data_IF_848119479855
#
_entry.id   IF_848119479855
#
_cell.length_a   1.000
_cell.length_b   1.000
_cell.length_c   1.000
_cell.angle_alpha   90.00
_cell.angle_beta   90.00
_cell.angle_gamma   90.00
#
_symmetry.space_group_name_H-M   'P 1'
#
loop_
_entity.id
_entity.type
_entity.pdbx_description
1 polymer ?
#
# COMPACT_ATOMS: atom_id res chain seq x y z
N UNK A 1 -9.20 14.45 -19.99
CA UNK A 1 -10.57 13.79 -20.04
C UNK A 1 -11.52 14.45 -20.66
N UNK A 2 -11.75 14.13 -22.17
CA UNK A 2 -12.13 14.74 -23.28
C UNK A 2 -13.67 14.62 -22.89
N UNK A 3 -14.22 16.10 -23.42
CA UNK A 3 -15.91 16.38 -23.66
C UNK A 3 -16.51 15.24 -23.82
N UNK A 4 -16.13 14.35 -24.76
CA UNK A 4 -16.61 12.87 -24.82
C UNK A 4 -17.12 12.30 -23.74
N UNK A 5 -16.09 11.75 -22.95
CA UNK A 5 -16.46 11.30 -21.92
C UNK A 5 -17.56 11.44 -20.58
N UNK A 6 -17.65 12.88 -20.52
CA UNK A 6 -18.31 13.81 -19.83
C UNK A 6 -19.60 13.55 -20.35
N UNK A 7 -19.86 13.81 -21.60
CA UNK A 7 -21.49 13.58 -22.50
C UNK A 7 -21.50 12.04 -21.95
N UNK A 8 -20.80 11.10 -22.53
CA UNK A 8 -21.32 9.92 -22.98
C UNK A 8 -21.68 9.15 -20.86
N UNK A 9 -21.05 9.71 -20.04
CA UNK A 9 -21.03 9.39 -18.50
C UNK A 9 -22.78 9.93 -18.34
N UNK A 10 -22.89 10.99 -18.85
CA UNK A 10 -24.39 12.08 -18.36
C UNK A 10 -25.24 11.14 -18.95
N UNK A 11 -25.37 10.48 -20.01
CA UNK A 11 -26.30 10.00 -21.38
C UNK A 11 -26.15 8.39 -20.14
N UNK A 12 -25.28 7.92 -19.95
CA UNK A 12 -24.88 6.45 -19.22
C UNK A 12 -25.99 6.83 -17.54
N UNK A 13 -25.89 7.94 -17.32
CA UNK A 13 -26.11 8.34 -15.36
C UNK A 13 -24.89 7.73 -14.77
N UNK A 14 -23.92 7.75 -15.09
CA UNK A 14 -22.85 6.91 -14.40
C UNK A 14 -21.17 6.99 -15.30
N UNK A 15 -20.63 7.14 -14.25
CA UNK A 15 -19.23 7.29 -15.13
C UNK A 15 -18.20 5.94 -15.01
N UNK A 16 -18.72 4.91 -13.92
CA UNK A 16 -18.42 3.86 -14.13
C UNK A 16 -17.88 2.86 -14.60
N UNK A 17 -18.81 2.97 -15.57
CA UNK A 17 -18.77 2.44 -16.94
C UNK A 17 -17.65 2.52 -18.15
N UNK A 18 -17.17 3.61 -18.66
CA UNK A 18 -16.48 4.33 -19.08
C UNK A 18 -14.96 3.78 -19.46
N UNK A 19 -14.16 3.44 -20.42
CA UNK A 19 -13.18 2.69 -20.40
C UNK A 19 -12.05 4.03 -19.92
N UNK A 20 -12.16 4.67 -20.04
CA UNK A 20 -11.31 6.23 -19.75
C UNK A 20 -11.42 6.24 -17.90
N UNK A 21 -12.56 6.27 -17.46
CA UNK A 21 -12.51 5.80 -15.99
C UNK A 21 -11.41 4.82 -15.11
N UNK A 22 -11.52 3.36 -16.15
CA UNK A 22 -11.14 2.34 -15.51
C UNK A 22 -9.31 2.63 -15.72
N UNK A 23 -9.19 3.35 -16.79
CA UNK A 23 -7.61 3.52 -17.57
C UNK A 23 -7.15 4.59 -16.46
N UNK A 24 -7.69 5.41 -16.07
CA UNK A 24 -7.01 6.44 -15.09
C UNK A 24 -7.22 6.66 -13.59
N UNK A 25 -7.71 5.17 -13.37
CA UNK A 25 -8.89 4.98 -11.81
C UNK A 25 -7.34 4.88 -10.94
N UNK A 26 -6.54 3.81 -11.63
CA UNK A 26 -5.32 3.33 -10.91
C UNK A 26 -4.01 4.84 -10.60
N UNK A 27 -4.41 5.01 -11.42
CA UNK A 27 -3.27 6.32 -11.98
C UNK A 27 -3.51 7.73 -10.76
N UNK A 28 -4.84 7.97 -10.76
CA UNK A 28 -5.27 9.17 -10.47
C UNK A 28 -5.58 8.88 -8.73
N UNK A 29 -6.70 7.45 -8.38
CA UNK A 29 -6.95 7.08 -6.95
C UNK A 29 -5.20 6.53 -6.29
N UNK A 30 -5.94 7.16 -5.18
CA UNK A 30 -4.74 6.36 -4.19
C UNK A 30 -5.30 5.26 -3.31
N UNK A 31 -5.18 4.39 -3.52
CA UNK A 31 -5.67 2.85 -2.62
C UNK A 31 -4.74 2.71 -1.54
N UNK A 32 -5.47 3.11 -0.33
CA UNK A 32 -5.14 2.81 1.18
C UNK A 32 -4.73 1.20 1.65
N UNK A 33 -4.06 0.80 1.99
CA UNK A 33 -3.72 -0.70 2.36
C UNK A 33 -4.63 -0.72 3.93
N UNK A 34 -4.47 0.13 4.57
CA UNK A 34 -4.95 0.16 6.15
C UNK A 34 -6.65 0.31 6.49
N UNK A 35 -7.15 1.28 5.64
CA UNK A 35 -8.65 2.05 6.08
C UNK A 35 -9.36 1.01 5.37
N UNK A 36 -10.78 0.70 5.78
CA UNK A 36 -11.61 -0.48 6.07
C UNK A 36 -12.48 0.88 5.15
N UNK A 37 -13.09 0.67 3.69
CA UNK A 37 -13.73 1.01 2.65
C UNK A 37 -15.04 0.14 3.11
N UNK A 38 -14.99 -0.89 3.36
CA UNK A 38 -16.48 -1.94 3.08
C UNK A 38 -17.20 -1.20 4.36
N UNK A 39 -18.84 -2.04 3.53
CA UNK A 39 -20.17 -1.78 4.62
C UNK A 39 -19.51 -2.31 6.08
N UNK A 40 -20.53 -1.52 7.28
CA UNK A 40 -20.23 -1.85 8.22
C UNK A 40 -21.07 -2.94 8.47
N UNK A 41 -22.37 -3.66 8.06
CA UNK A 41 -22.20 -5.25 8.19
C UNK A 41 -21.18 -6.48 7.63
N UNK A 42 -20.40 -5.58 7.10
CA UNK A 42 -19.41 -6.73 6.34
C UNK A 42 -18.06 -6.62 7.01
N UNK A 43 -17.87 -5.43 7.56
CA UNK A 43 -16.97 -5.25 8.31
C UNK A 43 -17.05 -5.87 9.98
N UNK A 44 -17.94 -5.66 9.96
CA UNK A 44 -18.80 -6.62 11.42
C UNK A 44 -18.60 -8.23 11.24
N UNK A 45 -19.17 -8.95 10.31
CA UNK A 45 -18.95 -9.66 9.55
C UNK A 45 -17.49 -10.41 9.75
N UNK A 46 -16.59 -9.81 9.66
CA UNK A 46 -14.75 -9.93 9.39
C UNK A 46 -14.36 -10.24 10.70
N UNK A 47 -15.40 -10.16 12.19
CA UNK A 47 -14.65 -10.00 13.29
C UNK A 47 -14.59 -8.20 13.66
N UNK A 48 -15.32 -7.02 13.13
CA UNK A 48 -14.72 -5.72 13.24
C UNK A 48 -13.27 -5.64 13.68
N UNK A 49 -12.54 -5.61 13.08
CA UNK A 49 -10.65 -5.77 13.10
C UNK A 49 -10.72 -3.82 13.41
N UNK A 50 -10.23 -3.45 14.15
CA UNK A 50 -9.86 -2.23 14.23
C UNK A 50 -8.38 -2.18 13.39
N UNK A 51 -8.10 -0.71 13.21
CA UNK A 51 -6.81 -0.24 12.36
C UNK A 51 -5.52 -0.88 13.03
N UNK A 52 -5.52 -0.61 14.36
CA UNK A 52 -4.17 -1.18 14.94
C UNK A 52 -4.15 -2.63 14.88
N UNK A 53 -5.04 -3.76 14.77
CA UNK A 53 -5.15 -4.64 14.62
C UNK A 53 -4.97 -5.30 13.19
N UNK A 54 -5.67 -4.80 12.00
CA UNK A 54 -5.02 -4.58 10.66
C UNK A 54 -3.33 -4.25 10.14
N UNK A 55 -3.26 -3.43 11.21
CA UNK A 55 -1.82 -3.14 11.11
C UNK A 55 -0.76 -4.21 11.23
N UNK A 56 -1.31 -4.51 12.35
CA UNK A 56 -0.19 -5.68 13.01
C UNK A 56 -0.15 -6.78 12.01
N UNK A 57 -1.31 -7.53 11.62
CA UNK A 57 -1.48 -8.53 10.30
C UNK A 57 -0.19 -8.04 9.87
N UNK A 58 -0.25 -6.97 9.09
CA UNK A 58 0.39 -6.13 7.78
C UNK A 58 1.58 -6.65 8.26
N UNK A 59 2.04 -5.83 9.64
CA UNK A 59 3.56 -5.86 9.81
C UNK A 59 3.84 -7.48 9.67
N UNK A 60 3.71 -8.16 10.19
CA UNK A 60 4.12 -9.57 10.30
C UNK A 60 4.04 -10.77 9.17
N UNK A 61 3.25 -9.98 8.19
CA UNK A 61 3.29 -10.29 6.32
C UNK A 61 4.38 -9.68 5.68
N UNK A 62 4.44 -8.44 5.97
CA UNK A 62 5.60 -7.84 5.12
C UNK A 62 7.19 -8.54 5.94
N UNK A 63 7.72 -8.31 7.49
CA UNK A 63 8.48 -8.94 7.83
C UNK A 63 8.83 -10.50 7.68
N UNK A 64 7.90 -11.41 7.00
CA UNK A 64 7.64 -12.61 6.94
C UNK A 64 8.34 -12.93 5.00
N UNK A 65 8.10 -11.56 4.66
CA UNK A 65 8.22 -11.71 3.41
C UNK A 65 9.75 -10.74 2.66
N UNK A 66 9.83 -9.83 3.77
CA UNK A 66 11.23 -9.44 3.56
C UNK A 66 12.91 -9.79 3.96
N UNK A 67 13.19 -10.56 2.19
CA UNK A 67 14.34 -10.93 2.12
C UNK A 67 15.41 -9.45 1.80
N UNK A 68 16.51 -9.53 2.69
CA UNK A 68 17.03 -8.87 2.49
C UNK A 68 18.63 -9.39 2.98
N UNK A 69 19.66 -8.97 1.89
CA UNK A 69 21.03 -9.58 1.70
C UNK A 69 21.83 -8.49 1.42
N UNK A 70 23.13 -7.95 2.05
CA UNK A 70 23.80 -7.21 1.82
C UNK A 70 24.68 -7.81 1.26
N UNK A 71 25.48 -7.00 0.60
CA UNK A 71 27.22 -7.47 0.10
C UNK A 71 28.08 -7.76 0.80
N UNK A 72 28.39 -8.85 0.09
CA UNK A 72 29.67 -9.33 1.77
C UNK A 72 30.30 -7.91 2.07
N UNK A 73 30.89 -7.92 0.64
CA UNK A 73 32.53 -6.48 1.01
C UNK A 73 31.55 -4.73 1.89
N UNK A 74 30.20 -4.62 1.37
CA UNK A 74 29.76 -3.89 2.36
C UNK A 74 29.51 -3.86 3.50
N UNK A 75 29.25 -4.91 3.57
CA UNK A 75 28.55 -5.69 4.83
C UNK A 75 29.70 -5.15 5.74
N UNK A 76 30.89 -6.13 5.25
CA UNK A 76 32.15 -5.99 6.06
C UNK A 76 32.72 -4.62 6.72
N UNK A 77 32.97 -3.26 5.61
CA UNK A 77 33.19 -2.38 5.54
C UNK A 77 32.13 -1.57 6.57
N UNK A 78 30.88 -2.01 6.74
CA UNK A 78 30.22 -1.06 7.73
C UNK A 78 30.65 -1.97 8.92
N UNK A 79 30.93 -3.26 9.37
CA UNK A 79 31.39 -3.81 10.66
C UNK A 79 32.47 -3.23 11.14
N UNK A 80 33.56 -2.93 10.15
CA UNK A 80 34.69 -2.22 10.34
C UNK A 80 34.44 -0.80 11.26
N UNK A 81 33.66 -0.11 10.41
CA UNK A 81 33.12 1.35 11.08
C UNK A 81 32.54 1.54 12.17
N UNK A 82 31.64 0.38 11.96
CA UNK A 82 30.98 -0.06 13.91
C UNK A 82 31.64 -0.05 14.45
N UNK A 83 33.31 -1.13 14.87
CA UNK A 83 33.64 -1.59 15.66
C UNK A 83 34.68 -0.03 15.91
N UNK A 84 35.29 0.49 15.28
CA UNK A 84 35.49 1.38 15.30
C UNK A 84 35.44 2.52 16.02
N UNK A 85 33.86 3.01 15.47
CA UNK A 85 33.18 4.00 16.60
C UNK A 85 32.73 3.44 18.00
N UNK A 86 32.45 1.69 18.62
CA UNK A 86 32.91 1.16 19.77
C UNK A 86 33.69 1.43 20.54
N UNK A 87 35.15 1.61 20.00
CA UNK A 87 36.60 1.93 20.73
C UNK A 87 36.70 2.93 21.20
N UNK A 88 35.98 3.85 20.46
CA UNK A 88 36.44 4.98 20.61
C UNK A 88 35.53 6.10 21.92
N UNK A 89 34.98 5.41 22.30
CA UNK A 89 33.50 5.53 23.47
C UNK A 89 34.19 5.27 25.00
#
# INVERSE_FOLDING_TARGET
>A
MALKDVMAGVQQRTFAGLETTLHSYRRVYWHPRLFNRQFFAAWQGEGARTIRQKTQVMIRELLSQYEYELEGKLRSELDKILAKAKSEL
#
